data_IF_428583833819
#
_entry.id   IF_428583833819
#
_cell.length_a   1.000
_cell.length_b   1.000
_cell.length_c   1.000
_cell.angle_alpha   90.00
_cell.angle_beta   90.00
_cell.angle_gamma   90.00
#
_symmetry.space_group_name_H-M   'P 1'
#
loop_
_entity.id
_entity.type
_entity.pdbx_description
1 polymer ?
#
# COMPACT_ATOMS: atom_id res chain seq x y z
N UNK A 1 -8.84 17.61 25.17
CA UNK A 1 -8.25 16.19 24.98
C UNK A 1 -9.01 15.50 23.81
N UNK A 2 -9.88 15.20 23.28
CA UNK A 2 -11.00 14.60 22.15
C UNK A 2 -10.39 15.10 21.20
N UNK A 3 -9.40 16.44 20.79
CA UNK A 3 -9.37 16.86 19.34
C UNK A 3 -7.62 16.41 19.77
N UNK A 4 -6.91 16.43 20.49
CA UNK A 4 -5.55 15.54 20.22
C UNK A 4 -5.70 14.66 19.67
N UNK A 5 -6.24 13.44 20.12
CA UNK A 5 -6.45 12.22 19.63
C UNK A 5 -6.56 11.67 18.06
N UNK A 6 -7.98 12.56 17.74
CA UNK A 6 -8.33 13.06 16.44
C UNK A 6 -7.16 13.77 15.49
N UNK A 7 -6.39 14.61 15.92
CA UNK A 7 -4.71 15.28 15.05
C UNK A 7 -3.97 14.44 14.92
N UNK A 8 -3.47 13.75 16.21
CA UNK A 8 -2.62 12.81 16.10
C UNK A 8 -2.94 11.21 16.12
N UNK A 9 -3.68 10.62 15.89
CA UNK A 9 -4.12 9.41 15.50
C UNK A 9 -5.63 9.10 14.52
N UNK A 10 -6.46 8.66 14.75
CA UNK A 10 -7.61 7.97 14.47
C UNK A 10 -9.01 8.48 15.26
N UNK A 11 -8.77 9.02 16.54
CA UNK A 11 -9.23 9.32 17.83
C UNK A 11 -9.25 7.88 18.59
N UNK A 12 -10.31 7.85 19.67
CA UNK A 12 -10.07 6.53 20.53
C UNK A 12 -10.89 6.16 20.03
N UNK A 13 -10.94 4.34 20.32
CA UNK A 13 -12.32 3.45 20.11
C UNK A 13 -13.18 3.66 21.17
N UNK A 14 -14.30 3.19 21.47
CA UNK A 14 -15.34 3.05 22.35
C UNK A 14 -15.38 2.94 23.20
N UNK A 15 -14.21 1.95 23.30
CA UNK A 15 -14.26 1.42 24.99
C UNK A 15 -12.65 1.63 25.41
N UNK A 16 -12.15 2.44 24.47
CA UNK A 16 -10.67 2.87 25.12
C UNK A 16 -10.64 3.92 25.46
N UNK A 17 -9.67 3.73 27.21
CA UNK A 17 -9.80 4.75 28.07
C UNK A 17 -8.92 6.36 27.82
N UNK A 18 -9.25 7.34 28.12
CA UNK A 18 -8.03 8.09 27.80
C UNK A 18 -7.08 8.07 28.60
N UNK A 19 -6.01 8.57 27.80
CA UNK A 19 -4.74 8.13 28.20
C UNK A 19 -4.45 9.17 29.91
N UNK A 20 -3.71 9.32 30.57
CA UNK A 20 -3.41 10.29 31.55
C UNK A 20 -2.42 11.33 30.58
N UNK A 21 -1.16 10.59 30.26
CA UNK A 21 -0.82 11.31 29.43
C UNK A 21 -0.83 11.48 27.95
N UNK A 22 -1.46 12.34 27.33
CA UNK A 22 -2.17 11.99 25.92
C UNK A 22 -0.59 12.55 25.01
N UNK A 23 0.42 12.93 25.32
CA UNK A 23 1.74 13.16 24.68
C UNK A 23 2.40 12.06 25.15
N UNK A 24 2.56 11.69 26.00
CA UNK A 24 3.74 10.17 26.78
C UNK A 24 2.83 8.71 25.88
N UNK A 25 1.78 8.80 25.99
CA UNK A 25 0.61 7.69 24.79
C UNK A 25 1.37 7.83 23.83
N UNK A 26 1.14 8.77 22.87
CA UNK A 26 1.58 9.03 21.68
C UNK A 26 2.96 8.88 20.84
N UNK A 27 4.07 9.06 21.90
CA UNK A 27 5.47 8.95 21.82
C UNK A 27 5.35 7.41 21.97
N UNK A 28 5.30 6.59 23.03
CA UNK A 28 5.61 5.06 23.07
C UNK A 28 4.89 4.80 21.73
N UNK A 29 4.04 4.59 21.21
CA UNK A 29 3.88 3.93 19.86
C UNK A 29 4.79 4.43 18.67
N UNK A 30 5.30 5.19 18.60
CA UNK A 30 6.78 6.01 18.05
C UNK A 30 8.02 4.90 18.59
N UNK A 31 8.03 3.87 19.26
CA UNK A 31 9.70 3.72 19.81
C UNK A 31 9.42 2.12 18.50
N UNK A 32 8.59 1.64 18.21
CA UNK A 32 8.61 0.67 17.19
C UNK A 32 7.51 0.50 16.53
N UNK A 33 8.27 -0.31 15.57
CA UNK A 33 6.76 -0.66 14.28
C UNK A 33 6.89 -1.85 14.59
N UNK A 34 5.14 -1.86 14.71
CA UNK A 34 4.45 -3.71 15.19
C UNK A 34 4.33 -4.38 13.98
N UNK A 35 4.38 -5.59 14.20
CA UNK A 35 3.80 -6.29 13.17
C UNK A 35 2.41 -6.10 12.37
N UNK A 36 2.34 -6.66 11.07
CA UNK A 36 0.99 -6.52 10.99
C UNK A 36 -0.30 -6.78 11.45
N UNK A 37 -1.36 -6.49 11.93
CA UNK A 37 -2.53 -7.13 12.35
C UNK A 37 -3.40 -8.11 11.75
N UNK A 38 -2.66 -7.97 9.83
CA UNK A 38 -3.60 -8.62 9.28
C UNK A 38 -3.37 -10.27 8.83
N UNK A 39 -4.01 -11.08 8.74
CA UNK A 39 -3.91 -12.50 9.04
C UNK A 39 -4.03 -13.22 7.77
N UNK A 40 -4.14 -12.36 6.37
CA UNK A 40 -4.34 -12.73 5.06
C UNK A 40 -2.88 -13.07 4.78
N UNK A 41 -2.55 -13.17 3.43
CA UNK A 41 -1.72 -13.68 2.55
C UNK A 41 -1.17 -11.95 2.05
N UNK A 42 0.26 -11.31 2.34
CA UNK A 42 0.83 -10.67 1.90
C UNK A 42 1.90 -11.21 1.34
N UNK A 43 1.84 -10.17 -0.20
CA UNK A 43 3.31 -10.97 -0.89
C UNK A 43 4.59 -9.33 -1.12
N UNK A 44 5.56 -9.35 -0.79
CA UNK A 44 6.15 -8.77 -1.69
C UNK A 44 6.55 -7.98 -2.74
N UNK A 45 7.07 -6.76 -2.52
CA UNK A 45 6.73 -5.86 -4.03
C UNK A 45 7.51 -6.89 -5.10
N UNK A 46 8.97 -7.55 -4.94
CA UNK A 46 9.12 -8.45 -6.01
C UNK A 46 8.29 -9.84 -6.43
N UNK A 47 7.30 -10.30 -5.90
CA UNK A 47 6.07 -11.05 -6.42
C UNK A 47 5.30 -10.40 -7.03
N UNK A 48 4.78 -9.49 -6.77
CA UNK A 48 3.74 -8.55 -6.91
C UNK A 48 4.82 -8.05 -8.51
N UNK A 49 5.66 -7.86 -8.63
CA UNK A 49 6.15 -7.36 -10.23
C UNK A 49 6.17 -8.65 -11.24
N UNK A 50 6.23 -10.28 -10.25
CA UNK A 50 5.82 -11.32 -11.45
C UNK A 50 4.78 -11.15 -11.66
N UNK A 51 3.80 -11.22 -10.79
CA UNK A 51 1.77 -11.10 -11.42
C UNK A 51 1.71 -10.55 -11.98
N UNK A 52 2.66 -8.96 -12.46
CA UNK A 52 2.53 -8.01 -13.41
C UNK A 52 3.16 -8.62 -14.98
N UNK A 53 4.38 -8.86 -14.55
CA UNK A 53 5.01 -9.40 -15.43
C UNK A 53 4.47 -10.98 -16.58
N UNK A 54 3.73 -11.58 -15.67
CA UNK A 54 2.36 -13.01 -16.15
C UNK A 54 1.80 -12.59 -16.47
N UNK A 55 0.87 -11.53 -15.76
CA UNK A 55 -0.37 -10.55 -17.01
C UNK A 55 0.19 -10.21 -18.02
N UNK A 56 0.99 -9.65 -18.30
CA UNK A 56 0.94 -8.45 -19.42
C UNK A 56 1.21 -9.44 -20.88
N UNK A 57 2.51 -10.22 -20.17
CA UNK A 57 3.34 -11.19 -21.02
C UNK A 57 2.66 -12.30 -21.54
N UNK A 58 2.02 -12.86 -20.37
CA UNK A 58 1.28 -13.89 -20.17
C UNK A 58 -0.28 -13.92 -20.91
N UNK A 59 -1.26 -13.86 -19.68
CA UNK A 59 -2.40 -13.46 -20.28
C UNK A 59 -3.34 -13.10 -20.84
N UNK A 60 -2.28 -11.59 -20.94
CA UNK A 60 -3.34 -10.54 -21.89
C UNK A 60 -2.47 -10.97 -23.14
N UNK A 61 -2.01 -11.63 -23.46
CA UNK A 61 -1.48 -11.79 -25.02
C UNK A 61 -2.65 -13.07 -25.44
N UNK A 62 -2.64 -14.13 -24.88
CA UNK A 62 -3.43 -15.00 -24.61
C UNK A 62 -4.97 -14.63 -25.33
N UNK A 63 -5.75 -13.86 -24.23
CA UNK A 63 -6.80 -12.94 -24.33
C UNK A 63 -6.88 -12.07 -25.75
N UNK A 64 -6.10 -11.53 -25.84
CA UNK A 64 -5.77 -11.16 -27.07
C UNK A 64 -5.58 -11.69 -28.36
N UNK A 65 -4.87 -12.77 -28.45
CA UNK A 65 -5.04 -13.78 -29.35
C UNK A 65 -6.60 -14.18 -29.55
N UNK A 66 -6.85 -14.65 -28.41
CA UNK A 66 -8.65 -15.47 -28.40
C UNK A 66 -9.39 -14.88 -28.99
N UNK A 67 -9.69 -13.29 -28.31
CA UNK A 67 -10.52 -12.24 -28.85
C UNK A 67 -10.38 -11.51 -30.00
N UNK A 68 -9.53 -11.97 -30.52
CA UNK A 68 -8.89 -10.97 -32.28
C UNK A 68 -10.22 -10.01 -32.87
N UNK A 69 -11.34 -10.95 -33.50
CA UNK A 69 -12.46 -10.22 -33.77
C UNK A 69 -13.46 -9.89 -32.67
N UNK A 70 -12.97 -10.24 -31.63
CA UNK A 70 -14.32 -9.79 -30.72
C UNK A 70 -13.41 -9.03 -29.76
N UNK A 71 -14.01 -7.39 -29.59
CA UNK A 71 -13.68 -6.49 -28.77
C UNK A 71 -14.44 -6.40 -27.50
N UNK A 72 -15.85 -6.80 -27.58
CA UNK A 72 -16.66 -6.93 -26.43
C UNK A 72 -16.13 -7.87 -25.45
N UNK A 73 -16.13 -9.46 -25.71
CA UNK A 73 -15.54 -10.53 -25.97
C UNK A 73 -14.45 -10.23 -24.95
N UNK A 74 -13.60 -9.56 -25.62
CA UNK A 74 -11.84 -9.45 -24.68
C UNK A 74 -11.96 -8.42 -23.68
N UNK A 75 -12.59 -7.04 -23.88
CA UNK A 75 -12.99 -6.23 -23.04
C UNK A 75 -14.05 -6.91 -21.45
N UNK A 76 -14.90 -7.83 -21.62
CA UNK A 76 -15.20 -8.69 -20.84
C UNK A 76 -14.63 -9.71 -20.05
N UNK A 77 -13.76 -10.59 -20.69
CA UNK A 77 -12.55 -11.25 -20.28
C UNK A 77 -11.75 -10.28 -19.70
N UNK A 78 -10.81 -9.57 -20.14
CA UNK A 78 -9.72 -8.93 -19.78
C UNK A 78 -10.63 -8.09 -18.17
N UNK A 79 -11.67 -7.78 -18.04
CA UNK A 79 -12.11 -7.31 -16.63
C UNK A 79 -12.32 -7.66 -16.07
N UNK A 80 -12.81 -9.33 -16.26
CA UNK A 80 -12.84 -10.25 -15.29
C UNK A 80 -11.59 -10.81 -14.12
N UNK A 81 -10.37 -10.86 -15.59
CA UNK A 81 -9.03 -11.22 -15.12
C UNK A 81 -8.70 -9.96 -13.94
N UNK A 82 -8.89 -8.62 -14.38
CA UNK A 82 -8.07 -7.73 -13.22
C UNK A 82 -8.40 -7.85 -12.52
N UNK A 83 -9.87 -7.78 -11.76
CA UNK A 83 -10.85 -8.68 -10.19
C UNK A 83 -10.09 -9.61 -9.84
N UNK A 84 -9.50 -10.46 -10.89
CA UNK A 84 -9.40 -12.11 -10.13
C UNK A 84 -8.06 -12.25 -9.70
N UNK A 85 -6.81 -11.68 -10.81
CA UNK A 85 -5.68 -11.95 -10.09
C UNK A 85 -4.63 -11.16 -10.82
N UNK A 86 -5.28 -10.43 -10.97
CA UNK A 86 -4.70 -8.93 -11.80
C UNK A 86 -4.63 -7.74 -10.58
N UNK A 87 -4.46 -6.45 -11.66
CA UNK A 87 -4.28 -5.61 -10.68
C UNK A 87 -5.23 -4.79 -10.17
N UNK A 88 -6.25 -4.83 -10.07
CA UNK A 88 -7.21 -4.66 -9.06
C UNK A 88 -7.38 -5.53 -7.93
N UNK A 89 -7.22 -6.66 -7.93
CA UNK A 89 -8.06 -7.52 -7.13
C UNK A 89 -5.98 -6.87 -5.85
N UNK A 90 -5.11 -6.99 -6.54
CA UNK A 90 -3.72 -6.44 -5.59
C UNK A 90 -3.84 -4.91 -5.21
N UNK A 91 -4.39 -4.26 -6.23
CA UNK A 91 -4.77 -3.01 -5.21
C UNK A 91 -5.89 -2.62 -4.14
N UNK A 92 -7.08 -3.67 -4.50
CA UNK A 92 -8.28 -3.61 -3.38
C UNK A 92 -7.56 -4.83 -1.90
N UNK A 93 -6.81 -5.68 -2.38
CA UNK A 93 -6.03 -6.13 -1.08
C UNK A 93 -5.32 -5.47 -0.38
N UNK A 94 -4.23 -4.39 -0.79
CA UNK A 94 -3.15 -3.62 -0.14
C UNK A 94 -4.36 -2.22 0.66
N UNK A 95 -5.50 -2.00 -0.45
CA UNK A 95 -6.24 -1.18 0.70
C UNK A 95 -7.08 -1.38 2.12
N UNK A 96 -7.33 -2.69 1.79
CA UNK A 96 -8.17 -3.54 2.62
C UNK A 96 -7.13 -3.32 3.80
N UNK A 97 -5.65 -4.14 3.42
CA UNK A 97 -4.99 -4.07 4.80
C UNK A 97 -4.57 -2.81 5.58
N UNK A 98 -4.02 -1.80 4.36
CA UNK A 98 -4.02 -0.32 4.95
C UNK A 98 -5.20 0.10 5.88
N UNK A 99 -6.70 -0.11 5.49
CA UNK A 99 -7.31 0.48 6.15
C UNK A 99 -7.67 -0.07 7.23
N UNK A 100 -7.50 -1.74 7.20
CA UNK A 100 -7.73 -2.78 8.68
C UNK A 100 -6.48 -2.22 9.95
N UNK A 101 -5.67 -1.25 9.37
CA UNK A 101 -4.63 -1.74 10.43
C UNK A 101 -5.04 -0.13 11.23
N UNK A 102 -5.62 0.86 10.05
CA UNK A 102 -6.07 2.11 10.64
C UNK A 102 -7.06 1.76 12.28
N UNK A 103 -7.67 1.07 11.49
CA UNK A 103 -9.26 0.34 12.31
C UNK A 103 -8.80 -0.20 13.46
N UNK A 104 -7.52 -1.19 13.24
CA UNK A 104 -7.57 -2.07 14.12
C UNK A 104 -6.16 -2.36 15.09
N UNK A 105 -5.25 -0.76 15.01
CA UNK A 105 -4.26 -1.08 15.42
C UNK A 105 -3.59 -0.48 16.70
N UNK A 106 -3.37 -1.29 17.50
CA UNK A 106 -2.73 -0.91 18.89
C UNK A 106 -2.33 0.51 18.78
N UNK A 107 -1.63 0.42 17.41
CA UNK A 107 -0.64 1.97 17.48
C UNK A 107 -1.31 2.60 16.45
N UNK A 108 -2.50 3.76 16.88
CA UNK A 108 -3.42 4.28 15.61
C UNK A 108 -2.27 5.55 15.28
N UNK A 109 -1.40 6.00 16.45
CA UNK A 109 -0.40 7.20 15.77
C UNK A 109 0.33 6.62 14.97
N UNK A 110 1.08 5.44 14.35
CA UNK A 110 1.44 5.04 13.71
C UNK A 110 1.13 4.79 12.17
N UNK A 111 -0.35 4.13 12.79
CA UNK A 111 -1.18 4.23 11.53
C UNK A 111 -1.35 5.44 10.55
N UNK A 112 -1.78 6.11 10.92
CA UNK A 112 -1.75 7.79 10.69
C UNK A 112 -0.36 8.45 9.92
N UNK A 113 0.27 8.44 10.95
CA UNK A 113 1.39 8.64 10.56
C UNK A 113 1.94 7.62 8.85
N UNK A 114 1.24 6.32 8.82
CA UNK A 114 1.43 5.91 7.46
C UNK A 114 0.81 6.40 6.62
N UNK A 115 -0.45 6.78 6.58
CA UNK A 115 -1.56 7.73 5.78
C UNK A 115 -0.58 8.85 5.56
N UNK A 116 -0.18 9.82 6.33
CA UNK A 116 0.53 11.02 6.33
C UNK A 116 1.63 10.79 5.33
N UNK A 117 2.97 9.96 5.35
CA UNK A 117 4.12 9.91 4.45
C UNK A 117 3.49 9.17 3.45
N UNK A 118 2.80 7.95 3.25
CA UNK A 118 2.13 7.53 2.05
C UNK A 118 1.59 8.66 1.08
N UNK A 119 1.08 9.48 1.22
CA UNK A 119 0.28 10.84 0.54
C UNK A 119 1.77 12.08 0.27
N UNK A 120 2.52 11.59 0.95
CA UNK A 120 3.93 12.71 0.80
C UNK A 120 4.39 11.81 -0.28
N UNK A 121 4.96 10.68 -0.40
CA UNK A 121 5.25 9.96 -1.12
C UNK A 121 4.43 9.09 -2.19
N UNK A 122 3.55 9.58 -2.97
CA UNK A 122 2.74 8.85 -3.23
C UNK A 122 3.22 8.51 -4.73
N UNK A 123 2.96 7.67 -5.30
CA UNK A 123 2.79 7.01 -6.28
C UNK A 123 1.53 7.05 -7.01
N UNK A 124 1.32 7.40 -8.40
CA UNK A 124 0.35 7.42 -8.90
C UNK A 124 -0.52 6.18 -9.77
N UNK A 125 -1.60 6.14 -9.51
CA UNK A 125 -2.16 4.96 -9.65
C UNK A 125 -2.83 4.66 -11.60
N UNK A 126 -2.16 5.95 -11.89
CA UNK A 126 -2.15 5.75 -13.50
C UNK A 126 -1.57 5.02 -14.08
N UNK A 127 -0.24 4.55 -13.70
CA UNK A 127 0.57 3.36 -14.05
C UNK A 127 -0.08 2.30 -13.79
N UNK A 128 0.17 1.10 -14.71
CA UNK A 128 -0.59 0.36 -14.80
C UNK A 128 0.42 -0.64 -13.72
N UNK A 129 1.75 -0.49 -13.63
CA UNK A 129 2.05 -1.72 -12.55
C UNK A 129 2.38 -1.12 -11.36
N UNK A 130 2.45 0.21 -11.05
CA UNK A 130 1.64 1.02 -9.72
C UNK A 130 0.64 0.40 -9.26
N UNK A 131 -0.54 -0.11 -9.88
CA UNK A 131 -1.63 -0.73 -9.26
C UNK A 131 -1.26 -2.25 -8.82
N UNK A 132 -0.38 -2.74 -9.22
CA UNK A 132 0.39 -3.98 -8.62
C UNK A 132 1.22 -3.64 -7.01
N UNK A 133 2.15 -2.75 -7.45
CA UNK A 133 3.16 -2.58 -6.53
C UNK A 133 3.05 -1.27 -5.31
N UNK A 134 2.43 -0.40 -5.88
CA UNK A 134 2.27 0.65 -4.65
C UNK A 134 1.76 0.30 -3.48
N UNK A 135 1.25 -0.64 -3.15
CA UNK A 135 0.69 -1.21 -1.65
C UNK A 135 1.72 -1.69 -1.09
N UNK A 136 2.15 -2.61 -1.73
CA UNK A 136 4.00 -3.35 -1.38
C UNK A 136 4.49 -2.01 -0.45
N UNK A 137 4.93 -0.90 -1.84
CA UNK A 137 6.03 0.15 -1.87
C UNK A 137 5.57 0.60 -0.37
N UNK A 138 4.17 0.59 0.05
CA UNK A 138 3.92 1.50 0.77
C UNK A 138 3.96 1.09 2.56
N UNK A 139 4.34 -0.19 2.34
CA UNK A 139 4.49 -1.80 3.82
C UNK A 139 5.61 -1.25 4.13
N UNK A 140 6.46 -2.07 2.61
CA UNK A 140 8.02 -2.26 2.84
C UNK A 140 9.12 -1.19 2.86
N UNK A 141 8.18 0.09 2.13
CA UNK A 141 9.83 0.97 2.15
C UNK A 141 8.98 2.05 2.94
N UNK A 142 7.87 2.62 3.23
CA UNK A 142 7.31 3.82 4.09
C UNK A 142 7.01 3.47 5.42
N UNK A 143 6.41 2.34 5.56
CA UNK A 143 5.94 2.17 6.78
C UNK A 143 7.20 1.53 7.85
N UNK A 144 7.90 0.91 6.77
CA UNK A 144 9.05 0.01 7.86
C UNK A 144 10.13 1.24 8.12
N UNK A 145 10.37 2.72 7.31
CA UNK A 145 10.99 3.00 7.85
C UNK A 145 10.40 4.32 8.67
N UNK A 146 9.04 3.92 8.99
CA UNK A 146 8.36 5.64 9.85
C UNK A 146 9.39 5.99 11.12
N UNK A 147 9.86 5.05 11.61
CA UNK A 147 10.89 5.58 12.63
C UNK A 147 12.20 5.90 12.67
N UNK A 148 12.91 5.43 11.83
CA UNK A 148 14.17 6.13 10.76
C UNK A 148 14.26 7.70 10.76
N UNK A 149 15.49 7.96 11.00
CA UNK A 149 15.56 9.21 10.20
C UNK A 149 15.06 10.06 8.97
N UNK A 150 14.37 11.19 8.95
CA UNK A 150 13.87 11.39 7.47
C UNK A 150 14.48 11.52 6.28
N UNK A 151 15.90 11.43 6.51
CA UNK A 151 17.31 11.36 5.24
C UNK A 151 16.73 9.85 4.98
N UNK A 152 16.89 8.65 5.89
CA UNK A 152 16.83 7.68 5.05
C UNK A 152 15.68 7.12 4.58
N UNK A 153 14.94 7.21 5.35
CA UNK A 153 13.54 7.28 4.78
C UNK A 153 12.97 8.06 3.61
N UNK A 154 13.82 8.88 2.98
CA UNK A 154 13.67 9.80 1.20
C UNK A 154 14.78 8.82 0.91
N UNK A 155 15.52 8.43 1.49
CA UNK A 155 16.46 7.42 0.11
C UNK A 155 15.98 6.35 0.00
N UNK A 156 15.22 5.76 1.23
CA UNK A 156 14.39 4.12 0.86
C UNK A 156 13.44 4.67 -0.48
N UNK A 157 12.65 5.54 -0.17
CA UNK A 157 11.75 5.75 -0.83
C UNK A 157 12.01 6.35 -2.32
N UNK A 158 12.97 6.76 -2.97
CA UNK A 158 13.46 7.33 -3.55
C UNK A 158 14.08 6.55 -4.70
N UNK A 159 14.67 5.12 -3.91
CA UNK A 159 15.30 4.56 -4.95
C UNK A 159 14.71 3.27 -5.34
N UNK A 160 13.55 2.78 -3.87
CA UNK A 160 12.25 2.11 -4.54
C UNK A 160 11.95 2.23 -6.03
N UNK A 161 12.17 0.39 -6.16
CA UNK A 161 11.77 0.03 -7.45
C UNK A 161 10.20 0.56 -8.24
N UNK A 162 9.53 0.70 -7.43
CA UNK A 162 8.11 1.35 -7.66
C UNK A 162 8.51 2.60 -7.85
N UNK A 163 8.62 3.65 -6.68
CA UNK A 163 9.28 5.00 -7.05
C UNK A 163 9.91 5.25 -8.73
N UNK A 164 11.17 3.98 -8.87
CA UNK A 164 11.94 4.60 -10.05
C UNK A 164 11.04 4.22 -11.41
N UNK A 165 10.46 3.04 -11.26
CA UNK A 165 9.23 2.83 -12.49
C UNK A 165 8.34 3.78 -12.66
N UNK A 166 7.72 4.80 -11.82
CA UNK A 166 6.84 5.67 -11.56
C UNK A 166 7.20 7.28 -11.96
N UNK A 167 8.38 7.21 -12.08
CA UNK A 167 9.08 8.46 -12.55
C UNK A 167 9.86 8.37 -13.76
N UNK A 168 9.79 7.26 -14.56
CA UNK A 168 10.05 6.48 -15.79
C UNK A 168 11.57 6.71 -15.54
N UNK A 169 12.06 6.95 -14.35
CA UNK A 169 13.37 6.37 -14.48
C UNK A 169 14.41 4.95 -14.46
N UNK A 170 13.40 3.80 -14.46
CA UNK A 170 13.98 2.90 -14.92
C UNK A 170 15.19 2.04 -16.04
N UNK A 171 15.23 3.86 -17.33
CA UNK A 171 15.63 3.18 -18.46
C UNK A 171 16.80 4.13 -18.49
N UNK A 172 17.20 4.97 -17.59
CA UNK A 172 18.50 5.95 -17.32
C UNK A 172 19.98 5.14 -16.63
#
# INVERSE_FOLDING_TARGET
>A
MKNFYRKVAFGLGPDEKVPSDPLEWAKDQLNEIPEFSWKGKILPEKELRNYYRDYVYGDRKVLRKKFKNDKEGYKREKNKLRHVTGQKFWWNLELCIRHSEALKSETPVLAKLWYFWGNHFAISEKDFLAQYTTGAYQREIIRANMNQNFEKMVQEATVAWTMIHHLDNNDN
#
